data_IF_575772553812
#
_entry.id   IF_575772553812
#
_cell.length_a   1.000
_cell.length_b   1.000
_cell.length_c   1.000
_cell.angle_alpha   90.00
_cell.angle_beta   90.00
_cell.angle_gamma   90.00
#
_symmetry.space_group_name_H-M   'P 1'
#
loop_
_entity.id
_entity.type
_entity.pdbx_description
1 polymer ?
#
# COMPACT_ATOMS: atom_id res chain seq x y z
N UNK A 1 16.72 -29.91 17.92
CA UNK A 1 15.22 -29.15 18.07
C UNK A 1 15.18 -27.74 18.75
N UNK A 2 15.53 -26.15 17.76
CA UNK A 2 15.81 -24.85 18.34
C UNK A 2 14.29 -24.81 17.63
N UNK A 3 13.18 -24.67 18.16
CA UNK A 3 12.31 -23.86 18.01
C UNK A 3 11.63 -22.96 18.39
N UNK A 4 12.75 -21.83 18.25
CA UNK A 4 12.50 -20.74 18.67
C UNK A 4 12.10 -19.59 17.45
N UNK A 5 11.20 -18.97 17.33
CA UNK A 5 10.92 -18.15 16.18
C UNK A 5 11.54 -17.03 16.57
N UNK A 6 12.56 -16.44 15.96
CA UNK A 6 13.32 -15.61 15.97
C UNK A 6 12.31 -14.12 16.06
N UNK A 7 12.59 -13.05 17.49
CA UNK A 7 11.50 -12.33 17.53
C UNK A 7 11.50 -11.21 16.46
N UNK A 8 10.25 -10.99 15.86
CA UNK A 8 10.25 -9.85 14.72
C UNK A 8 11.45 -8.57 15.07
N UNK A 9 11.80 -9.05 13.76
CA UNK A 9 13.06 -7.40 13.83
C UNK A 9 12.10 -6.47 13.66
N UNK A 10 12.78 -5.73 14.60
CA UNK A 10 11.68 -4.15 15.40
C UNK A 10 11.71 -3.55 13.46
N UNK A 11 10.96 -2.82 13.00
CA UNK A 11 10.67 -2.55 11.54
C UNK A 11 11.25 -1.22 11.91
N UNK A 12 12.38 -0.60 10.72
CA UNK A 12 12.28 0.95 10.83
C UNK A 12 11.74 1.64 11.10
N UNK A 13 11.28 2.76 11.66
CA UNK A 13 10.28 3.20 12.43
C UNK A 13 9.91 4.44 11.33
N UNK A 14 10.95 4.40 9.86
CA UNK A 14 10.50 5.53 8.98
C UNK A 14 9.64 4.97 8.27
N UNK A 15 9.20 3.52 8.07
CA UNK A 15 8.78 3.12 7.08
C UNK A 15 6.99 3.10 7.56
N UNK A 16 6.34 3.59 8.51
CA UNK A 16 5.06 3.43 9.41
C UNK A 16 4.93 4.88 8.53
N UNK A 17 5.70 5.89 8.85
CA UNK A 17 5.42 7.55 8.07
C UNK A 17 5.03 7.73 7.16
N UNK A 18 6.20 7.02 5.97
CA UNK A 18 5.81 7.20 4.62
C UNK A 18 4.86 6.74 4.24
N UNK A 19 3.98 5.42 4.96
CA UNK A 19 3.06 4.92 4.17
C UNK A 19 1.83 5.43 4.95
N UNK A 20 1.47 6.53 5.68
CA UNK A 20 0.83 7.24 6.62
C UNK A 20 1.02 8.72 5.13
N UNK A 21 1.97 9.01 4.99
CA UNK A 21 1.74 10.19 3.97
C UNK A 21 0.90 9.71 2.32
N UNK A 22 1.96 8.64 2.07
CA UNK A 22 1.18 7.96 0.84
C UNK A 22 -0.62 7.84 1.07
N UNK A 23 -1.08 7.42 2.23
CA UNK A 23 -2.14 7.30 2.55
C UNK A 23 -3.39 8.54 2.26
N UNK A 24 -2.51 9.77 3.14
CA UNK A 24 -3.09 11.09 3.04
C UNK A 24 -3.52 11.25 2.08
N UNK A 25 -1.80 11.44 1.11
CA UNK A 25 -1.81 12.18 -0.10
C UNK A 25 -3.07 11.35 -1.13
N UNK A 26 -3.08 9.94 -1.20
CA UNK A 26 -4.26 9.46 -2.19
C UNK A 26 -5.36 9.90 -1.68
N UNK A 27 -5.91 10.31 -0.32
CA UNK A 27 -7.41 10.38 0.06
C UNK A 27 -7.38 11.85 -0.43
N UNK A 28 -6.45 12.61 -0.22
CA UNK A 28 -6.39 14.11 -0.80
C UNK A 28 -6.59 14.23 -2.03
N UNK A 29 -5.86 13.69 -2.85
CA UNK A 29 -6.06 13.72 -4.12
C UNK A 29 -8.00 13.49 -4.90
N UNK A 30 -7.90 12.33 -4.18
CA UNK A 30 -9.75 11.90 -4.80
C UNK A 30 -10.26 12.77 -4.14
N UNK A 31 -10.38 13.74 -2.47
CA UNK A 31 -11.40 13.99 -1.92
C UNK A 31 -11.65 15.54 -3.01
N UNK A 32 -10.31 15.86 -2.97
CA UNK A 32 -10.44 16.97 -4.25
C UNK A 32 -10.79 17.13 -5.35
N UNK A 33 -10.44 16.13 -5.78
CA UNK A 33 -11.38 15.71 -7.58
C UNK A 33 -12.74 15.34 -7.18
N UNK A 34 -13.23 14.93 -6.15
CA UNK A 34 -14.84 14.81 -6.16
C UNK A 34 -15.27 16.04 -5.59
N UNK A 35 -14.95 17.08 -5.11
CA UNK A 35 -15.64 18.22 -4.76
C UNK A 35 -14.94 19.07 -5.88
N UNK A 36 -14.37 19.31 -6.57
CA UNK A 36 -14.22 20.07 -8.20
C UNK A 36 -15.19 19.76 -8.65
N UNK A 37 -15.54 18.37 -9.03
CA UNK A 37 -16.53 17.94 -10.42
C UNK A 37 -17.58 17.93 -9.08
N UNK A 38 -18.21 17.90 -8.48
CA UNK A 38 -19.73 17.92 -7.68
C UNK A 38 -19.52 19.22 -7.77
N UNK A 39 -19.24 20.57 -7.69
CA UNK A 39 -19.24 22.06 -7.61
C UNK A 39 -19.40 22.46 -8.36
N UNK A 40 -18.39 21.73 -9.98
CA UNK A 40 -18.95 22.34 -11.26
C UNK A 40 -19.83 21.87 -12.08
N UNK A 41 -19.95 20.54 -11.62
CA UNK A 41 -21.34 20.13 -12.61
C UNK A 41 -22.70 20.31 -11.45
N UNK A 42 -22.42 21.49 -9.98
CA UNK A 42 -24.12 21.39 -9.39
C UNK A 42 -25.13 20.27 -8.90
N UNK A 43 -23.82 19.29 -9.48
CA UNK A 43 -24.93 17.56 -9.02
C UNK A 43 -24.76 17.58 -7.32
N UNK A 44 -25.75 16.63 -7.21
CA UNK A 44 -25.93 16.28 -6.22
C UNK A 44 -24.63 15.05 -5.31
N UNK A 45 -24.58 14.93 -4.20
CA UNK A 45 -22.68 14.17 -3.91
C UNK A 45 -22.54 13.10 -4.49
N UNK A 46 -22.93 12.80 -5.93
CA UNK A 46 -22.45 11.77 -6.49
C UNK A 46 -21.38 11.39 -6.94
N UNK A 47 -20.45 12.09 -7.64
CA UNK A 47 -19.50 12.65 -7.51
C UNK A 47 -18.16 12.40 -6.44
N UNK A 48 -18.67 12.91 -5.54
CA UNK A 48 -18.08 12.74 -4.03
C UNK A 48 -17.98 10.82 -3.72
N UNK A 49 -19.27 10.12 -3.95
CA UNK A 49 -19.67 9.28 -3.06
C UNK A 49 -18.61 7.84 -4.64
N UNK A 50 -18.84 8.31 -5.84
CA UNK A 50 -18.30 7.46 -7.05
C UNK A 50 -16.97 7.66 -7.23
N UNK A 51 -16.23 8.65 -6.85
CA UNK A 51 -14.61 8.58 -6.68
C UNK A 51 -14.12 8.60 -5.43
N UNK A 52 -15.35 8.33 -4.49
CA UNK A 52 -14.64 7.60 -3.30
C UNK A 52 -14.50 6.05 -3.56
N UNK A 53 -15.74 5.81 -3.78
CA UNK A 53 -15.52 4.63 -3.90
C UNK A 53 -14.13 3.56 -5.16
N UNK A 54 -14.22 4.67 -5.81
CA UNK A 54 -13.14 4.44 -6.33
C UNK A 54 -11.26 4.65 -6.01
N UNK A 55 -11.55 5.23 -4.91
CA UNK A 55 -10.11 5.80 -3.98
C UNK A 55 -9.93 4.44 -3.10
N UNK A 56 -11.08 3.97 -3.01
CA UNK A 56 -11.45 2.43 -1.89
C UNK A 56 -10.53 1.36 -2.98
N UNK A 57 -10.99 1.25 -4.31
CA UNK A 57 -10.71 0.28 -5.19
C UNK A 57 -9.20 0.54 -5.40
N UNK A 58 -8.71 1.66 -5.89
CA UNK A 58 -7.68 1.76 -5.90
C UNK A 58 -6.64 1.63 -4.83
N UNK A 59 -6.59 1.51 -3.55
CA UNK A 59 -6.24 1.18 -2.33
C UNK A 59 -6.23 0.08 -2.81
N UNK A 60 -6.88 -0.66 -2.47
CA UNK A 60 -7.25 -2.86 -2.71
C UNK A 60 -5.86 -2.81 -3.79
N UNK A 61 -6.11 -2.21 -4.93
CA UNK A 61 -5.21 -2.59 -6.33
C UNK A 61 -3.84 -2.57 -5.65
N UNK A 62 -3.08 -1.30 -4.87
CA UNK A 62 -2.10 -1.01 -4.54
C UNK A 62 -1.75 -1.73 -3.51
N UNK A 63 -2.21 -2.07 -2.75
CA UNK A 63 -2.00 -3.33 -1.40
C UNK A 63 -1.54 -4.71 -2.32
N UNK A 64 -2.69 -4.80 -3.37
CA UNK A 64 -2.44 -6.50 -4.18
C UNK A 64 -1.24 -6.56 -4.35
N UNK A 65 -0.67 -5.05 -5.43
CA UNK A 65 0.54 -4.93 -6.13
C UNK A 65 1.66 -4.99 -5.49
N UNK A 66 2.05 -4.18 -3.91
CA UNK A 66 2.63 -4.01 -3.75
C UNK A 66 3.17 -4.94 -3.04
N UNK A 67 2.17 -5.92 -2.09
CA UNK A 67 2.14 -7.19 -1.53
C UNK A 67 2.79 -8.30 -2.51
N UNK A 68 2.37 -8.87 -3.86
CA UNK A 68 2.93 -9.38 -4.49
C UNK A 68 4.81 -9.27 -4.81
N UNK A 69 4.63 -7.74 -5.08
CA UNK A 69 6.36 -7.39 -5.06
C UNK A 69 7.11 -7.83 -3.98
N UNK A 70 6.84 -7.75 -2.58
CA UNK A 70 7.53 -7.70 -1.71
C UNK A 70 7.41 -9.63 -1.82
N UNK A 71 6.78 -10.54 -1.99
CA UNK A 71 6.60 -11.82 -2.08
C UNK A 71 7.78 -12.28 -2.88
N UNK A 72 7.93 -11.74 -3.81
CA UNK A 72 8.90 -11.90 -4.83
C UNK A 72 10.28 -11.82 -5.11
N UNK A 73 10.23 -10.90 -4.01
CA UNK A 73 11.96 -10.40 -3.38
C UNK A 73 12.10 -10.61 -2.43
N UNK A 74 11.58 -11.14 -1.48
CA UNK A 74 11.77 -12.18 -0.35
C UNK A 74 11.89 -13.75 -0.95
N UNK A 75 11.30 -14.70 -2.35
CA UNK A 75 11.75 -15.65 -2.95
C UNK A 75 13.29 -15.62 -3.19
N UNK A 76 13.46 -14.41 -3.90
CA UNK A 76 14.47 -14.25 -4.68
C UNK A 76 15.59 -14.28 -3.54
N UNK A 77 15.59 -13.43 -2.24
CA UNK A 77 16.46 -13.22 -1.44
C UNK A 77 16.22 -14.44 -0.72
N UNK A 78 15.53 -15.70 -0.60
CA UNK A 78 16.18 -16.97 -0.22
C UNK A 78 16.73 -17.70 -0.72
N UNK A 79 16.32 -17.37 -2.42
CA UNK A 79 17.20 -18.66 -3.60
C UNK A 79 18.51 -18.33 -3.48
N UNK A 80 18.67 -16.82 -3.45
CA UNK A 80 20.65 -16.05 -3.00
C UNK A 80 20.98 -16.73 -2.15
N UNK A 81 20.40 -16.41 -0.89
CA UNK A 81 21.15 -16.96 -0.04
C UNK A 81 21.16 -18.56 0.54
N UNK A 82 20.27 -19.47 -0.09
CA UNK A 82 20.27 -20.60 -0.17
C UNK A 82 21.58 -21.13 -1.29
N UNK A 83 21.64 -20.54 -2.70
CA UNK A 83 22.90 -20.55 -2.98
C UNK A 83 24.37 -20.37 -2.69
N UNK A 84 24.41 -19.15 -1.64
CA UNK A 84 25.81 -18.70 -1.19
C UNK A 84 25.77 -19.62 0.13
N UNK A 85 24.95 -20.39 0.96
CA UNK A 85 25.68 -21.12 1.39
C UNK A 85 25.85 -22.32 1.25
N UNK A 86 25.68 -22.71 -0.19
CA UNK A 86 26.52 -24.11 -0.81
C UNK A 86 27.89 -23.75 -1.53
N UNK A 87 28.24 -22.97 -1.00
CA UNK A 87 29.89 -22.19 -1.41
C UNK A 87 30.74 -21.88 -0.49
#
# INVERSE_FOLDING_TARGET
MRLLPEPPSARPHNESISSGAELVGAVVVFFLFGLGLDTWLGTKPIFMIVLTVFAVIAQFVRMYVVYTARMTSLEKKRADSARGALQ
#
